data_IF_598268253617
#
_entry.id   IF_598268253617
#
_cell.length_a   1.000
_cell.length_b   1.000
_cell.length_c   1.000
_cell.angle_alpha   90.00
_cell.angle_beta   90.00
_cell.angle_gamma   90.00
#
_symmetry.space_group_name_H-M   'P 1'
#
loop_
_entity.id
_entity.type
_entity.pdbx_description
1 polymer ?
#
# COMPACT_ATOMS: atom_id res chain seq x y z
N UNK A 1 -83.20 36.87 -56.54
CA UNK A 1 -84.43 36.47 -56.36
C UNK A 1 -84.32 35.30 -55.88
N UNK A 2 -85.29 34.78 -54.57
CA UNK A 2 -85.44 33.93 -54.22
C UNK A 2 -84.63 32.84 -53.54
N UNK A 3 -84.36 32.61 -51.69
CA UNK A 3 -84.18 31.86 -50.63
C UNK A 3 -84.98 30.59 -51.33
N UNK A 4 -84.22 29.35 -50.96
CA UNK A 4 -84.69 28.54 -50.29
C UNK A 4 -83.90 28.00 -48.66
N UNK A 5 -84.41 27.91 -48.09
CA UNK A 5 -84.09 27.68 -46.31
C UNK A 5 -83.96 26.45 -46.20
N UNK A 6 -83.31 25.46 -46.49
CA UNK A 6 -83.44 24.05 -45.66
C UNK A 6 -82.34 24.10 -44.46
N UNK A 7 -83.60 23.67 -43.60
CA UNK A 7 -83.62 23.41 -41.92
C UNK A 7 -82.63 22.08 -41.89
N UNK A 8 -81.47 22.22 -41.57
CA UNK A 8 -80.26 21.11 -40.30
C UNK A 8 -81.82 20.67 -39.02
N UNK A 9 -81.69 19.63 -39.63
CA UNK A 9 -82.04 18.33 -37.93
C UNK A 9 -81.17 18.21 -37.30
N UNK A 10 -81.04 18.54 -35.78
CA UNK A 10 -80.30 18.47 -35.15
C UNK A 10 -80.14 16.94 -34.86
N UNK A 11 -78.33 16.47 -34.59
CA UNK A 11 -78.26 15.56 -34.75
C UNK A 11 -78.22 14.85 -33.43
N UNK A 12 -78.55 13.52 -32.90
CA UNK A 12 -78.69 12.73 -31.91
C UNK A 12 -77.51 13.00 -30.97
N UNK A 13 -77.91 13.24 -29.79
CA UNK A 13 -76.25 13.35 -28.62
C UNK A 13 -75.93 12.07 -28.81
N UNK A 14 -74.72 11.52 -28.51
CA UNK A 14 -74.13 10.79 -28.02
C UNK A 14 -74.35 10.15 -26.46
N UNK A 15 -74.57 8.85 -26.13
CA UNK A 15 -74.99 8.16 -24.88
C UNK A 15 -73.70 8.23 -23.81
N UNK A 16 -73.23 9.19 -22.91
CA UNK A 16 -72.65 9.75 -21.66
C UNK A 16 -71.71 8.52 -21.66
N UNK A 17 -70.74 8.27 -21.56
CA UNK A 17 -69.28 6.99 -21.51
C UNK A 17 -70.23 6.62 -20.03
N UNK A 18 -70.35 5.50 -19.83
CA UNK A 18 -70.53 4.66 -18.56
C UNK A 18 -69.46 4.68 -17.70
N UNK A 19 -69.19 5.10 -16.67
CA UNK A 19 -68.03 5.72 -15.40
C UNK A 19 -67.40 4.35 -15.25
N UNK A 20 -68.32 2.93 -15.15
CA UNK A 20 -68.22 1.77 -14.82
C UNK A 20 -67.62 0.92 -15.73
N UNK A 21 -67.67 1.02 -16.83
CA UNK A 21 -67.22 0.31 -18.14
C UNK A 21 -65.84 1.02 -18.47
N UNK A 22 -65.59 2.43 -18.46
CA UNK A 22 -63.48 2.86 -18.71
C UNK A 22 -63.06 2.26 -17.22
N UNK A 23 -63.59 2.51 -16.24
CA UNK A 23 -62.87 1.65 -14.84
C UNK A 23 -62.21 0.46 -15.32
N UNK A 24 -63.31 -0.21 -15.98
CA UNK A 24 -62.95 -1.88 -15.83
C UNK A 24 -62.13 -1.98 -17.24
N UNK A 25 -62.14 -1.06 -18.11
CA UNK A 25 -61.18 -1.25 -19.10
C UNK A 25 -59.90 -0.82 -18.38
N UNK A 26 -59.98 0.27 -17.96
CA UNK A 26 -58.89 0.60 -17.42
C UNK A 26 -57.97 -0.25 -16.10
N UNK A 27 -58.86 -0.76 -15.75
CA UNK A 27 -58.57 -2.27 -14.54
C UNK A 27 -57.79 -3.19 -15.45
N UNK A 28 -58.45 -3.38 -16.31
CA UNK A 28 -58.32 -4.96 -17.19
C UNK A 28 -57.00 -4.36 -18.11
N UNK A 29 -56.29 -3.40 -18.41
CA UNK A 29 -55.36 -2.74 -18.97
C UNK A 29 -54.14 -3.09 -18.16
N UNK A 30 -54.79 -2.34 -16.91
CA UNK A 30 -52.97 -2.41 -15.85
C UNK A 30 -52.99 -3.67 -15.56
N UNK A 31 -54.28 -4.52 -15.63
CA UNK A 31 -53.61 -6.48 -15.36
C UNK A 31 -52.55 -6.68 -16.24
N UNK A 32 -53.22 -6.36 -17.68
CA UNK A 32 -52.30 -6.86 -18.99
C UNK A 32 -51.08 -6.43 -18.74
N UNK A 33 -50.81 -5.06 -18.65
CA UNK A 33 -49.45 -4.48 -18.36
C UNK A 33 -48.36 -5.14 -17.19
N UNK A 34 -49.54 -5.40 -16.00
CA UNK A 34 -49.03 -5.55 -14.73
C UNK A 34 -48.18 -7.21 -14.78
N UNK A 35 -49.04 -7.98 -15.87
CA UNK A 35 -48.82 -9.52 -16.07
C UNK A 35 -47.09 -9.84 -17.30
N UNK A 36 -47.53 -8.73 -18.49
CA UNK A 36 -46.15 -8.47 -18.92
C UNK A 36 -45.04 -8.31 -18.06
N UNK A 37 -45.35 -6.44 -17.74
CA UNK A 37 -44.04 -6.82 -16.71
C UNK A 37 -43.51 -7.99 -15.91
N UNK A 38 -44.42 -9.06 -15.05
CA UNK A 38 -44.16 -9.75 -14.51
C UNK A 38 -43.43 -11.06 -15.16
N UNK A 39 -44.21 -11.36 -16.48
CA UNK A 39 -43.42 -12.23 -17.35
C UNK A 39 -42.00 -11.84 -17.52
N UNK A 40 -41.56 -10.21 -18.31
CA UNK A 40 -40.65 -9.85 -18.43
C UNK A 40 -39.58 -10.02 -17.54
N UNK A 41 -39.75 -10.04 -15.97
CA UNK A 41 -39.12 -9.85 -14.31
C UNK A 41 -38.65 -11.42 -14.50
N UNK A 42 -39.04 -11.90 -14.64
CA UNK A 42 -39.12 -13.54 -14.65
C UNK A 42 -38.14 -14.00 -15.87
N UNK A 43 -38.10 -13.74 -17.06
CA UNK A 43 -37.50 -13.75 -17.91
C UNK A 43 -36.05 -13.80 -17.84
N UNK A 44 -35.85 -12.20 -17.44
CA UNK A 44 -34.53 -11.32 -17.11
C UNK A 44 -34.17 -12.50 -15.61
N UNK A 45 -34.76 -12.99 -14.92
CA UNK A 45 -34.35 -13.72 -13.41
C UNK A 45 -33.86 -15.00 -14.12
N UNK A 46 -34.79 -15.15 -15.23
CA UNK A 46 -33.72 -16.73 -15.35
C UNK A 46 -32.79 -16.67 -16.00
N UNK A 47 -32.46 -15.54 -17.23
CA UNK A 47 -31.30 -15.28 -17.72
C UNK A 47 -30.29 -15.22 -16.87
N UNK A 48 -30.63 -14.54 -15.48
CA UNK A 48 -29.51 -14.22 -15.07
C UNK A 48 -29.06 -15.72 -14.27
N UNK A 49 -30.22 -16.32 -13.80
CA UNK A 49 -29.99 -17.85 -13.15
C UNK A 49 -28.97 -18.69 -14.14
N UNK A 50 -29.30 -18.58 -15.37
CA UNK A 50 -28.46 -19.30 -16.18
C UNK A 50 -27.44 -18.65 -16.65
N UNK A 51 -26.61 -17.38 -16.74
CA UNK A 51 -25.69 -16.68 -16.15
C UNK A 51 -24.34 -17.42 -15.30
N UNK A 52 -25.42 -16.92 -13.78
CA UNK A 52 -24.81 -17.95 -12.60
C UNK A 52 -23.98 -19.27 -13.22
N UNK A 53 -25.27 -20.21 -13.15
CA UNK A 53 -24.99 -21.36 -13.43
C UNK A 53 -23.85 -21.67 -14.21
N UNK A 54 -23.70 -20.45 -15.37
CA UNK A 54 -22.28 -20.67 -15.88
C UNK A 54 -21.28 -20.32 -15.50
N UNK A 55 -21.25 -19.47 -14.76
CA UNK A 55 -20.32 -18.65 -14.48
C UNK A 55 -19.88 -20.59 -12.85
N UNK A 56 -20.80 -20.61 -12.52
CA UNK A 56 -20.61 -21.40 -10.92
C UNK A 56 -19.85 -22.97 -11.81
N UNK A 57 -20.26 -23.25 -13.20
CA UNK A 57 -20.14 -24.26 -13.92
C UNK A 57 -18.06 -23.69 -14.16
N UNK A 58 -18.09 -22.71 -14.78
CA UNK A 58 -17.02 -22.40 -15.26
C UNK A 58 -15.74 -22.38 -13.83
N UNK A 59 -16.52 -21.64 -12.45
CA UNK A 59 -15.85 -21.62 -11.27
C UNK A 59 -15.47 -23.31 -10.91
N UNK A 60 -15.92 -24.20 -10.75
CA UNK A 60 -16.09 -25.57 -10.55
C UNK A 60 -15.08 -26.19 -11.59
N UNK A 61 -14.95 -26.06 -12.51
CA UNK A 61 -13.91 -26.52 -14.13
C UNK A 61 -12.71 -26.12 -13.55
N UNK A 62 -12.75 -24.50 -12.80
CA UNK A 62 -11.41 -23.92 -12.30
C UNK A 62 -10.81 -24.43 -11.32
N UNK A 63 -11.75 -24.86 -10.15
CA UNK A 63 -11.26 -25.61 -8.90
C UNK A 63 -10.98 -26.76 -9.18
N UNK A 64 -11.13 -28.02 -10.02
CA UNK A 64 -11.12 -29.13 -9.64
C UNK A 64 -9.11 -29.24 -10.46
N UNK A 65 -8.62 -30.00 -8.98
CA UNK A 65 -7.19 -29.89 -9.31
C UNK A 65 -6.89 -31.13 -10.91
N UNK A 66 -6.25 -30.50 -11.55
CA UNK A 66 -5.93 -31.24 -12.57
C UNK A 66 -5.37 -32.64 -12.14
N UNK A 67 -6.06 -33.92 -12.18
CA UNK A 67 -5.49 -35.60 -11.89
C UNK A 67 -4.09 -35.55 -12.47
N UNK A 68 -3.70 -34.81 -13.75
CA UNK A 68 -2.97 -35.03 -14.12
C UNK A 68 -2.04 -33.80 -14.30
N UNK A 69 -0.52 -33.57 -13.96
CA UNK A 69 0.06 -32.04 -13.68
C UNK A 69 0.28 -31.93 -15.39
N UNK A 70 -1.32 -30.81 -15.33
CA UNK A 70 -0.63 -29.73 -16.63
C UNK A 70 0.79 -29.56 -16.05
N UNK A 71 1.46 -29.51 -17.15
CA UNK A 71 2.71 -28.56 -17.08
C UNK A 71 1.92 -27.29 -17.46
N UNK A 72 2.23 -26.23 -16.45
CA UNK A 72 1.99 -24.91 -16.57
C UNK A 72 2.54 -24.79 -18.16
N UNK A 73 1.71 -23.91 -19.08
CA UNK A 73 2.74 -24.07 -20.53
C UNK A 73 3.10 -22.51 -20.06
N UNK A 74 4.54 -22.86 -19.43
CA UNK A 74 5.38 -21.66 -19.50
C UNK A 74 5.59 -20.77 -20.72
N UNK A 75 5.02 -19.65 -20.22
CA UNK A 75 5.27 -18.25 -21.24
C UNK A 75 6.74 -19.04 -22.16
N UNK A 76 6.31 -18.48 -23.36
CA UNK A 76 7.94 -18.54 -23.66
C UNK A 76 8.97 -17.68 -23.62
N UNK A 77 8.64 -16.63 -23.26
CA UNK A 77 9.31 -15.99 -22.11
C UNK A 77 10.46 -16.15 -21.50
N UNK A 78 9.17 -17.35 -20.33
CA UNK A 78 9.98 -18.11 -18.67
C UNK A 78 10.97 -18.73 -19.23
N UNK A 79 10.66 -19.75 -20.61
CA UNK A 79 11.53 -20.39 -21.49
C UNK A 79 12.81 -20.14 -21.49
N UNK A 80 13.04 -18.96 -22.33
CA UNK A 80 13.74 -18.34 -22.77
C UNK A 80 14.77 -17.66 -21.56
N UNK A 81 14.43 -16.96 -20.87
CA UNK A 81 15.12 -16.85 -20.19
C UNK A 81 15.73 -17.87 -18.64
N UNK A 82 14.76 -19.23 -18.35
CA UNK A 82 15.56 -20.17 -17.49
C UNK A 82 16.54 -20.58 -18.73
N UNK A 83 16.07 -21.04 -19.89
CA UNK A 83 17.48 -21.14 -21.02
C UNK A 83 18.64 -20.12 -20.53
N UNK A 84 18.49 -18.80 -20.62
CA UNK A 84 19.54 -17.94 -20.45
C UNK A 84 20.23 -17.66 -19.23
N UNK A 85 19.45 -18.16 -17.83
CA UNK A 85 20.04 -18.47 -16.55
C UNK A 85 20.79 -19.53 -16.51
N UNK A 86 20.76 -21.23 -17.26
CA UNK A 86 21.46 -22.21 -17.26
C UNK A 86 22.41 -22.42 -17.89
N UNK A 87 22.34 -21.73 -19.03
CA UNK A 87 23.51 -21.90 -20.40
C UNK A 87 24.04 -20.48 -21.07
N UNK A 88 23.50 -19.30 -20.36
CA UNK A 88 23.52 -18.24 -21.34
C UNK A 88 23.54 -17.70 -22.51
N UNK A 89 22.66 -18.54 -22.93
CA UNK A 89 22.03 -18.86 -24.30
C UNK A 89 20.92 -17.71 -24.22
N UNK A 90 21.23 -16.57 -25.34
CA UNK A 90 20.27 -15.58 -25.37
C UNK A 90 19.31 -15.30 -26.54
N UNK A 91 20.01 -16.44 -27.65
CA UNK A 91 19.13 -16.50 -28.71
C UNK A 91 17.81 -16.64 -28.59
N UNK A 92 17.24 -17.41 -27.82
CA UNK A 92 15.44 -17.64 -27.27
C UNK A 92 14.72 -16.53 -26.86
N UNK A 93 15.82 -15.16 -26.13
CA UNK A 93 15.38 -13.94 -25.61
C UNK A 93 15.56 -12.86 -26.45
N UNK A 94 16.08 -12.94 -27.62
CA UNK A 94 16.01 -11.78 -29.18
C UNK A 94 15.31 -11.81 -29.88
N UNK A 95 14.70 -13.15 -29.66
CA UNK A 95 13.38 -13.59 -31.19
C UNK A 95 11.82 -13.53 -30.81
N UNK A 96 11.93 -12.88 -28.69
CA UNK A 96 10.99 -12.31 -28.32
C UNK A 96 10.17 -10.71 -28.39
N UNK A 97 9.35 -10.49 -29.80
CA UNK A 97 9.18 -9.34 -29.50
C UNK A 97 8.00 -8.69 -28.65
N UNK A 98 8.99 -8.05 -27.80
CA UNK A 98 7.93 -7.18 -26.71
C UNK A 98 6.56 -6.18 -26.97
N UNK A 99 6.03 -6.65 -26.72
CA UNK A 99 4.68 -5.76 -26.98
C UNK A 99 5.23 -4.41 -26.39
N UNK A 100 5.04 -3.13 -27.57
CA UNK A 100 4.90 -1.73 -26.89
C UNK A 100 4.67 -1.31 -26.63
N UNK A 101 5.02 -1.13 -25.06
CA UNK A 101 3.82 -0.65 -24.28
C UNK A 101 4.96 -0.22 -22.91
N UNK A 102 6.20 -0.17 -22.76
CA UNK A 102 7.25 0.37 -22.07
C UNK A 102 8.56 0.64 -22.81
N UNK A 103 8.53 1.68 -23.02
CA UNK A 103 10.13 2.15 -23.09
C UNK A 103 11.09 1.71 -23.74
N UNK A 104 11.71 2.49 -24.61
CA UNK A 104 12.63 2.28 -25.70
C UNK A 104 14.03 2.07 -24.93
N UNK A 105 14.43 1.11 -24.67
CA UNK A 105 15.69 0.70 -24.40
C UNK A 105 16.36 0.17 -25.53
N UNK A 106 16.30 1.26 -26.66
CA UNK A 106 17.30 0.92 -28.01
C UNK A 106 19.07 0.77 -27.82
N UNK A 107 19.37 0.12 -26.67
CA UNK A 107 21.11 -0.79 -27.01
C UNK A 107 20.68 -1.86 -26.31
N UNK A 108 20.61 -2.74 -27.26
CA UNK A 108 21.06 -4.63 -27.11
C UNK A 108 22.63 -4.59 -27.34
N UNK A 109 23.01 -3.48 -26.72
CA UNK A 109 24.75 -3.63 -27.03
C UNK A 109 25.21 -3.44 -25.42
N UNK A 110 24.38 -3.57 -24.32
CA UNK A 110 24.93 -2.99 -23.05
C UNK A 110 24.50 -4.57 -22.46
N UNK A 111 24.10 -5.25 -22.71
CA UNK A 111 23.45 -6.58 -21.81
C UNK A 111 22.61 -6.54 -20.68
N UNK A 112 21.42 -5.36 -21.19
CA UNK A 112 20.16 -5.42 -20.91
C UNK A 112 19.11 -6.07 -21.00
N UNK A 113 19.09 -7.55 -20.62
CA UNK A 113 18.41 -8.69 -20.29
C UNK A 113 16.91 -7.88 -19.75
N UNK A 114 15.80 -8.04 -20.04
CA UNK A 114 14.53 -7.50 -18.61
C UNK A 114 14.59 -9.19 -17.75
N UNK A 115 14.55 -9.01 -16.61
CA UNK A 115 13.90 -9.49 -15.88
C UNK A 115 12.08 -10.23 -16.06
N UNK A 116 12.28 -11.50 -16.02
CA UNK A 116 10.96 -12.54 -16.28
C UNK A 116 9.95 -11.36 -15.59
N UNK A 117 8.86 -10.60 -16.35
CA UNK A 117 8.30 -9.93 -15.42
C UNK A 117 7.44 -10.59 -14.51
N UNK A 118 7.03 -11.62 -14.67
CA UNK A 118 6.58 -12.84 -13.01
C UNK A 118 7.74 -12.81 -12.04
N UNK A 119 9.10 -12.85 -12.33
CA UNK A 119 9.88 -12.84 -11.39
C UNK A 119 10.11 -11.10 -10.60
N UNK A 120 10.06 -10.14 -10.97
CA UNK A 120 10.16 -9.68 -10.73
C UNK A 120 8.80 -8.96 -10.41
N UNK A 121 7.90 -9.34 -10.55
CA UNK A 121 6.49 -9.17 -9.86
C UNK A 121 6.51 -9.76 -8.07
N UNK A 122 6.72 -11.06 -8.28
CA UNK A 122 7.41 -11.81 -6.90
C UNK A 122 8.34 -11.27 -5.88
N UNK A 123 9.20 -10.75 -6.66
CA UNK A 123 9.74 -10.04 -5.53
C UNK A 123 9.55 -8.83 -5.02
N UNK A 124 8.63 -8.34 -5.91
CA UNK A 124 7.83 -6.71 -5.92
C UNK A 124 6.86 -7.10 -4.58
N UNK A 125 6.23 -8.01 -4.60
CA UNK A 125 5.03 -8.97 -3.81
C UNK A 125 5.74 -9.19 -2.62
N UNK A 126 6.71 -9.63 -2.50
CA UNK A 126 6.94 -10.26 -1.22
C UNK A 126 7.99 -8.92 -0.20
N UNK A 127 8.39 -7.86 -1.61
CA UNK A 127 9.05 -6.15 -0.40
C UNK A 127 7.38 -5.70 0.14
N UNK A 128 6.41 -6.10 -0.75
CA UNK A 128 5.08 -5.18 -0.22
C UNK A 128 4.81 -5.54 1.28
N UNK A 129 5.19 -6.59 1.24
CA UNK A 129 4.25 -8.07 2.29
C UNK A 129 5.20 -8.02 3.16
N UNK A 130 6.13 -7.88 3.45
CA UNK A 130 7.42 -7.90 4.14
C UNK A 130 8.30 -6.42 4.85
N UNK A 131 7.91 -5.56 4.61
CA UNK A 131 9.02 -4.60 4.64
C UNK A 131 7.69 -3.72 5.85
N UNK A 132 8.19 -3.58 6.73
CA UNK A 132 7.40 -2.74 8.01
C UNK A 132 7.24 -1.40 7.62
N UNK A 133 7.73 -0.93 7.67
CA UNK A 133 7.68 0.63 7.92
C UNK A 133 6.77 0.77 6.39
N UNK A 134 7.42 0.10 5.11
CA UNK A 134 6.97 0.49 4.26
C UNK A 134 5.24 -0.15 3.91
N UNK A 135 4.85 -0.61 5.15
CA UNK A 135 3.25 -0.65 4.36
C UNK A 135 2.82 0.41 5.13
N UNK A 136 3.02 1.43 5.73
CA UNK A 136 2.55 2.14 6.14
C UNK A 136 2.73 3.08 5.69
N UNK A 137 4.05 3.96 5.35
CA UNK A 137 4.57 4.87 4.82
C UNK A 137 3.92 5.07 3.38
N UNK A 138 4.13 6.67 2.88
CA UNK A 138 4.37 6.89 1.64
C UNK A 138 4.90 6.30 0.54
N UNK A 139 4.40 5.58 -0.54
CA UNK A 139 5.24 4.95 -1.28
C UNK A 139 5.09 5.40 -2.56
N UNK A 140 6.11 6.67 -3.73
CA UNK A 140 6.01 7.02 -4.33
C UNK A 140 7.00 6.54 -5.58
N UNK A 141 6.85 6.48 -6.74
CA UNK A 141 7.65 5.63 -7.96
C UNK A 141 8.22 6.96 -9.05
N UNK A 142 9.42 7.02 -8.86
CA UNK A 142 10.31 8.24 -9.69
C UNK A 142 10.96 7.37 -10.26
N UNK A 143 11.43 8.46 -11.36
CA UNK A 143 12.30 7.99 -12.64
C UNK A 143 13.44 8.37 -12.92
N UNK A 144 13.00 9.70 -11.62
CA UNK A 144 14.64 10.83 -11.91
C UNK A 144 15.74 9.75 -10.05
N UNK A 145 17.14 10.25 -10.38
CA UNK A 145 17.76 10.09 -9.46
C UNK A 145 17.23 10.86 -7.73
N UNK A 146 16.67 11.33 -7.82
CA UNK A 146 15.82 12.27 -6.42
C UNK A 146 14.39 12.46 -6.71
N UNK A 147 13.67 12.45 -5.10
CA UNK A 147 12.32 12.91 -5.49
C UNK A 147 12.69 14.38 -4.34
N UNK A 148 11.88 15.37 -5.03
CA UNK A 148 11.55 16.53 -4.04
C UNK A 148 9.95 16.52 -3.74
N UNK A 149 10.30 16.92 -2.37
CA UNK A 149 8.69 17.30 -1.52
C UNK A 149 8.76 18.19 -1.38
N UNK A 150 7.97 19.25 -1.14
CA UNK A 150 7.72 20.56 -0.96
C UNK A 150 6.97 20.49 -0.02
N UNK A 151 7.38 21.16 1.22
CA UNK A 151 6.04 21.28 2.74
C UNK A 151 6.48 23.15 2.74
N UNK A 152 5.44 23.05 3.16
CA UNK A 152 4.74 24.32 3.54
C UNK A 152 5.08 23.96 5.39
N UNK A 153 5.68 24.67 5.80
CA UNK A 153 5.32 24.21 7.62
C UNK A 153 5.11 26.29 8.39
N UNK A 154 5.21 27.12 7.44
CA UNK A 154 4.91 28.04 8.23
C UNK A 154 3.43 28.69 8.45
N UNK A 155 2.28 28.70 9.45
CA UNK A 155 1.16 29.14 9.43
C UNK A 155 1.57 30.66 9.44
N UNK A 156 0.23 31.25 8.14
CA UNK A 156 0.02 32.38 7.94
C UNK A 156 -0.60 32.97 9.10
N UNK A 157 0.04 33.79 9.56
CA UNK A 157 -1.08 34.90 10.86
C UNK A 157 -2.25 35.50 10.24
N UNK A 158 -3.42 35.25 11.22
CA UNK A 158 -4.85 35.79 10.40
C UNK A 158 -5.03 36.72 12.19
N UNK A 159 -5.89 37.24 11.75
CA UNK A 159 -6.39 38.75 12.90
C UNK A 159 -8.43 38.73 12.24
N UNK A 160 -8.76 38.88 13.59
CA UNK A 160 -9.96 39.12 13.48
C UNK A 160 -9.91 41.34 13.30
N UNK A 161 -10.34 41.07 12.17
CA UNK A 161 -10.23 42.66 11.78
C UNK A 161 -11.47 43.53 12.04
N UNK A 162 -11.42 44.87 12.96
CA UNK A 162 -12.84 45.52 13.02
C UNK A 162 -13.55 46.27 11.85
N UNK A 163 -14.35 46.52 12.00
CA UNK A 163 -15.39 47.59 10.76
C UNK A 163 -14.43 48.68 10.57
N UNK A 164 -13.68 49.51 11.58
CA UNK A 164 -12.90 50.83 10.97
C UNK A 164 -10.90 50.83 11.83
N UNK A 165 -10.87 49.15 11.64
CA UNK A 165 -9.69 48.75 12.25
C UNK A 165 -8.62 49.00 11.24
N UNK A 166 -7.36 48.80 10.82
CA UNK A 166 -6.74 48.77 9.79
C UNK A 166 -6.19 47.22 10.04
N UNK A 167 -6.02 46.69 8.67
CA UNK A 167 -5.35 45.20 8.95
C UNK A 167 -3.98 44.94 8.87
N UNK A 168 -3.44 44.60 9.57
CA UNK A 168 -1.95 44.47 10.14
C UNK A 168 -1.58 43.55 8.26
N UNK A 169 -0.42 43.62 7.93
CA UNK A 169 0.47 42.62 7.66
C UNK A 169 0.97 41.45 8.07
N UNK A 170 0.21 40.50 7.48
CA UNK A 170 0.43 38.89 7.52
C UNK A 170 1.48 38.17 6.77
N UNK A 171 2.18 37.39 7.68
CA UNK A 171 3.80 36.98 7.05
C UNK A 171 3.38 36.15 6.17
N UNK A 172 4.17 36.32 4.83
CA UNK A 172 4.61 35.31 3.19
C UNK A 172 4.35 33.96 3.75
N UNK A 173 3.64 32.78 3.78
CA UNK A 173 3.90 31.55 3.93
C UNK A 173 5.58 31.30 3.08
N UNK A 174 6.40 30.18 3.64
CA UNK A 174 7.45 29.91 3.07
C UNK A 174 7.41 28.48 2.73
N UNK A 175 7.83 27.85 1.82
CA UNK A 175 8.25 26.53 1.28
C UNK A 175 9.43 26.07 0.66
N UNK A 176 9.70 24.87 2.45
CA UNK A 176 10.58 23.86 2.46
C UNK A 176 10.88 23.17 1.14
N UNK A 177 12.19 22.65 0.72
CA UNK A 177 11.82 21.65 -0.42
C UNK A 177 13.17 20.39 0.66
N UNK A 178 12.52 19.39 0.77
CA UNK A 178 13.58 18.25 1.41
C UNK A 178 13.31 17.20 0.15
N UNK A 179 14.65 17.13 0.04
CA UNK A 179 15.11 16.09 -1.49
C UNK A 179 15.61 14.63 -0.72
N UNK A 180 15.06 13.92 -1.91
CA UNK A 180 14.87 12.66 -1.24
C UNK A 180 16.35 11.57 -2.40
N UNK A 181 17.40 11.59 -2.32
CA UNK A 181 17.92 10.91 -2.90
C UNK A 181 17.81 9.00 -3.11
N UNK A 182 17.69 8.69 -4.33
CA UNK A 182 17.74 7.32 -4.33
C UNK A 182 19.47 6.64 -4.45
N UNK A 183 19.42 5.82 -3.64
CA UNK A 183 20.43 4.93 -3.39
C UNK A 183 20.64 3.42 -4.27
N UNK A 184 21.32 3.19 -4.72
CA UNK A 184 21.69 1.80 -5.36
C UNK A 184 21.20 0.33 -4.00
N UNK A 185 20.40 -0.33 -3.64
CA UNK A 185 20.65 -1.44 -3.40
C UNK A 185 21.12 -2.88 -3.97
N UNK A 186 22.05 -3.25 -3.91
CA UNK A 186 22.22 -4.45 -4.52
C UNK A 186 22.70 -5.76 -3.69
N UNK A 187 22.41 -6.70 -4.31
CA UNK A 187 22.58 -8.12 -4.10
C UNK A 187 23.50 -9.01 -5.22
N UNK A 188 24.39 -9.82 -4.51
CA UNK A 188 25.33 -10.18 -5.49
C UNK A 188 25.19 -12.05 -5.21
N UNK A 189 24.49 -12.64 -5.21
CA UNK A 189 24.25 -14.01 -5.05
C UNK A 189 25.04 -15.05 -6.01
N UNK A 190 25.82 -16.30 -5.49
CA UNK A 190 26.50 -16.76 -6.59
C UNK A 190 25.75 -18.33 -6.35
N UNK A 191 25.71 -19.33 -7.25
CA UNK A 191 25.28 -20.42 -7.75
C UNK A 191 26.24 -21.35 -8.50
N UNK A 192 26.26 -22.85 -8.28
CA UNK A 192 27.62 -23.57 -9.28
C UNK A 192 26.57 -23.86 -10.25
N UNK A 193 27.43 -24.03 -11.58
CA UNK A 193 27.01 -23.95 -12.46
C UNK A 193 26.46 -25.19 -12.14
N UNK A 194 27.15 -26.52 -11.52
CA UNK A 194 26.05 -27.66 -11.98
C UNK A 194 24.89 -28.01 -11.30
N UNK A 195 24.49 -27.02 -9.96
CA UNK A 195 23.16 -27.06 -9.25
C UNK A 195 22.79 -26.30 -10.42
N UNK A 196 22.87 -25.53 -11.04
CA UNK A 196 21.82 -24.70 -11.96
C UNK A 196 21.30 -26.06 -13.22
N UNK A 197 22.36 -27.08 -13.61
CA UNK A 197 22.31 -27.77 -14.42
C UNK A 197 21.56 -29.23 -13.81
N UNK A 198 21.80 -29.47 -12.94
CA UNK A 198 21.30 -30.90 -12.50
C UNK A 198 20.04 -30.73 -11.44
N UNK A 199 19.79 -29.82 -11.22
CA UNK A 199 18.69 -29.29 -10.26
C UNK A 199 17.17 -29.58 -10.74
N UNK A 200 16.92 -30.59 -10.25
CA UNK A 200 14.92 -30.56 -11.31
C UNK A 200 13.98 -29.61 -9.71
N UNK A 201 14.98 -28.63 -9.01
CA UNK A 201 14.23 -27.68 -8.55
C UNK A 201 14.35 -26.34 -8.62
N UNK A 202 13.40 -25.72 -8.68
CA UNK A 202 13.21 -24.42 -9.93
C UNK A 202 14.03 -23.24 -8.72
N UNK A 203 15.47 -23.10 -9.07
CA UNK A 203 16.40 -22.52 -8.67
C UNK A 203 16.52 -20.64 -8.94
N UNK A 204 15.89 -20.35 -10.17
CA UNK A 204 15.09 -18.89 -9.93
C UNK A 204 14.38 -18.77 -9.18
N UNK A 205 13.50 -19.72 -9.33
CA UNK A 205 11.90 -18.51 -7.82
C UNK A 205 12.88 -18.76 -6.46
N UNK A 206 13.60 -19.79 -6.10
CA UNK A 206 14.23 -19.84 -4.85
C UNK A 206 15.02 -18.66 -5.05
N UNK A 207 16.21 -18.60 -5.83
CA UNK A 207 16.89 -17.35 -6.00
C UNK A 207 16.32 -15.73 -6.04
N UNK A 208 15.05 -15.78 -6.37
CA UNK A 208 14.08 -14.42 -6.33
C UNK A 208 13.94 -13.96 -4.96
N UNK A 209 13.29 -15.47 -4.23
CA UNK A 209 12.67 -15.21 -2.93
C UNK A 209 13.82 -14.65 -1.85
N UNK A 210 15.16 -15.31 -2.20
CA UNK A 210 16.22 -15.05 -1.68
C UNK A 210 17.13 -13.58 -1.81
N UNK A 211 16.34 -12.93 -2.76
CA UNK A 211 17.16 -11.54 -3.20
C UNK A 211 15.63 -10.96 -2.70
N UNK A 212 14.73 -11.12 -2.61
CA UNK A 212 13.46 -10.12 -1.96
C UNK A 212 13.50 -10.52 -0.33
N UNK A 213 14.06 -11.52 0.31
CA UNK A 213 13.93 -11.34 1.38
C UNK A 213 15.10 -10.78 2.36
N UNK A 214 16.26 -10.88 1.68
CA UNK A 214 17.52 -9.47 1.38
C UNK A 214 17.27 -8.59 1.35
N UNK A 215 16.31 -7.80 0.45
CA UNK A 215 16.27 -6.43 -0.06
C UNK A 215 15.65 -6.02 0.51
N UNK A 216 14.28 -7.05 1.32
CA UNK A 216 13.47 -6.15 2.43
C UNK A 216 13.82 -6.06 3.95
N UNK A 217 14.58 -6.87 4.33
CA UNK A 217 15.36 -6.59 5.50
C UNK A 217 16.51 -5.05 6.05
N UNK A 218 16.97 -5.06 4.72
CA UNK A 218 18.13 -4.10 3.96
C UNK A 218 17.32 -2.53 4.09
N UNK A 219 16.15 -2.79 3.25
CA UNK A 219 15.22 -1.81 3.71
C UNK A 219 14.38 -1.09 4.91
N UNK A 220 13.89 -2.15 5.64
CA UNK A 220 13.46 -2.34 6.58
C UNK A 220 14.37 -1.53 7.69
N UNK A 221 15.74 -2.04 7.98
CA UNK A 221 16.66 -1.44 8.47
C UNK A 221 17.13 -0.15 8.57
N UNK A 222 17.18 0.69 7.45
CA UNK A 222 17.33 1.65 6.79
C UNK A 222 16.42 2.60 6.75
N UNK A 223 15.17 2.35 6.61
CA UNK A 223 13.85 3.14 7.23
C UNK A 223 13.60 3.52 8.37
N UNK A 224 14.27 2.52 8.88
CA UNK A 224 14.55 3.14 10.88
C UNK A 224 15.71 4.11 11.48
N UNK A 225 16.95 2.99 11.07
CA UNK A 225 17.63 3.90 11.45
C UNK A 225 19.02 4.28 10.45
N UNK A 226 18.61 3.90 8.91
CA UNK A 226 19.74 5.19 8.15
C UNK A 226 20.18 6.54 8.11
N UNK A 227 21.43 6.54 8.00
CA UNK A 227 22.23 7.33 7.77
C UNK A 227 22.11 8.86 6.92
N UNK A 228 21.61 8.34 5.90
CA UNK A 228 21.09 8.53 4.75
C UNK A 228 22.42 8.67 3.44
N UNK A 229 23.61 8.07 3.82
CA UNK A 229 24.69 7.90 3.50
C UNK A 229 24.76 6.71 2.63
N UNK A 230 24.57 6.88 1.23
CA UNK A 230 24.79 5.36 0.59
C UNK A 230 23.24 5.07 0.84
N UNK A 231 22.83 4.71 1.50
CA UNK A 231 21.37 4.45 2.21
C UNK A 231 20.08 5.48 2.41
N UNK A 232 18.76 5.00 2.19
CA UNK A 232 17.46 5.88 2.95
C UNK A 232 18.46 6.65 3.94
N UNK A 233 17.69 7.29 4.82
CA UNK A 233 17.37 7.68 5.65
C UNK A 233 16.52 7.34 6.39
N UNK A 234 16.81 6.84 7.71
CA UNK A 234 15.74 6.45 8.63
C UNK A 234 15.09 7.45 9.75
N UNK A 235 13.89 7.39 9.99
CA UNK A 235 13.23 8.44 10.74
C UNK A 235 14.19 8.58 12.27
N UNK A 236 14.35 7.48 12.71
CA UNK A 236 15.12 7.77 14.04
C UNK A 236 17.03 8.52 13.92
N UNK A 237 17.16 8.72 12.54
CA UNK A 237 18.44 9.34 12.84
C UNK A 237 18.80 11.18 13.21
N UNK A 238 17.12 11.56 12.93
CA UNK A 238 17.14 12.72 13.25
C UNK A 238 17.03 13.12 14.47
N UNK A 239 17.41 14.45 14.72
CA UNK A 239 17.39 15.44 16.65
C UNK A 239 16.21 15.23 16.97
N UNK A 240 16.09 14.87 17.89
CA UNK A 240 14.85 14.48 19.24
C UNK A 240 14.80 15.28 19.99
N UNK A 241 13.61 16.14 20.56
CA UNK A 241 13.73 16.84 21.64
C UNK A 241 12.19 16.96 21.95
N UNK A 242 12.51 17.15 23.16
CA UNK A 242 10.71 16.80 24.53
C UNK A 242 9.77 17.67 23.75
N UNK A 243 8.69 16.94 23.62
CA UNK A 243 7.21 17.11 22.42
C UNK A 243 6.95 19.03 23.09
N UNK A 244 7.03 19.12 24.26
CA UNK A 244 7.07 20.63 24.85
C UNK A 244 7.81 21.94 24.13
N UNK A 245 9.11 21.64 23.55
CA UNK A 245 10.21 22.00 22.95
C UNK A 245 10.29 21.96 21.38
N UNK A 246 9.19 21.15 20.66
CA UNK A 246 9.07 20.64 19.90
C UNK A 246 9.30 22.23 18.48
N UNK A 247 10.34 21.74 17.24
CA UNK A 247 10.56 22.82 16.78
C UNK A 247 10.79 21.91 15.07
N UNK A 248 10.30 22.25 13.83
CA UNK A 248 10.45 21.62 12.55
C UNK A 248 11.52 21.38 12.40
N UNK A 249 11.76 19.83 11.49
CA UNK A 249 13.06 19.29 11.68
C UNK A 249 13.45 18.82 12.69
N UNK A 250 12.95 18.26 13.23
CA UNK A 250 12.98 17.55 14.69
C UNK A 250 11.78 16.74 15.18
N UNK A 251 12.40 15.49 15.33
CA UNK A 251 11.23 14.46 16.25
C UNK A 251 10.91 14.70 17.76
N UNK A 252 9.70 15.12 17.87
CA UNK A 252 9.15 15.15 19.26
C UNK A 252 9.10 13.42 20.12
N UNK A 253 9.95 13.98 21.44
CA UNK A 253 9.33 12.56 22.61
C UNK A 253 8.51 13.06 23.22
N UNK A 254 8.58 11.78 24.22
CA UNK A 254 7.65 12.04 25.45
C UNK A 254 8.35 10.96 26.33
N UNK A 255 8.95 11.04 27.66
CA UNK A 255 9.51 10.30 28.11
C UNK A 255 8.62 9.45 29.18
N UNK A 256 9.40 7.95 29.11
CA UNK A 256 8.30 7.23 30.01
C UNK A 256 8.47 7.44 31.27
N UNK A 257 9.33 8.37 32.11
CA UNK A 257 9.51 8.61 33.53
C UNK A 257 10.58 7.67 34.16
N UNK A 258 11.15 6.76 33.95
CA UNK A 258 12.12 5.59 34.34
C UNK A 258 13.29 5.24 33.01
N UNK A 259 13.68 4.92 33.80
CA UNK A 259 14.98 4.63 32.76
C UNK A 259 15.55 3.23 32.06
N UNK A 260 15.17 2.91 31.05
CA UNK A 260 15.25 1.64 30.09
C UNK A 260 13.86 0.65 30.68
N UNK A 261 12.82 1.61 31.65
CA UNK A 261 11.69 0.52 31.52
C UNK A 261 10.80 1.64 31.42
N UNK A 262 8.95 1.04 31.61
CA UNK A 262 7.74 1.61 31.85
C UNK A 262 8.18 2.52 33.32
N UNK A 263 7.06 3.35 33.42
CA UNK A 263 6.98 3.44 35.06
C UNK A 263 6.09 2.47 35.78
N UNK A 264 6.92 2.03 37.05
CA UNK A 264 6.66 1.20 38.09
C UNK A 264 4.90 1.38 38.02
N UNK A 265 4.62 2.80 38.34
CA UNK A 265 3.34 2.66 39.50
C UNK A 265 1.91 3.29 38.49
N UNK A 266 2.50 3.85 37.29
CA UNK A 266 1.31 4.07 35.74
C UNK A 266 2.06 3.78 34.42
N UNK A 267 2.33 2.55 34.17
CA UNK A 267 3.16 2.29 33.20
C UNK A 267 2.14 2.77 31.43
N UNK A 268 1.21 2.57 31.76
CA UNK A 268 -0.10 2.78 30.28
C UNK A 268 0.13 4.41 30.03
N UNK A 269 0.80 5.20 31.38
CA UNK A 269 0.56 7.02 31.01
C UNK A 269 1.39 7.01 29.68
N UNK A 270 2.52 7.08 30.02
CA UNK A 270 3.40 7.19 28.75
C UNK A 270 3.09 6.47 27.37
N UNK A 271 1.69 5.85 27.33
CA UNK A 271 1.31 5.10 25.78
C UNK A 271 0.37 6.70 25.53
N UNK A 272 -0.38 6.57 26.68
CA UNK A 272 -1.39 7.97 26.56
C UNK A 272 -1.12 9.47 26.06
N UNK A 273 -0.28 9.74 26.88
CA UNK A 273 0.44 10.82 26.33
C UNK A 273 1.02 10.63 25.38
N UNK A 274 1.93 9.98 24.52
CA UNK A 274 2.52 10.12 23.51
C UNK A 274 1.13 10.05 22.45
N UNK A 275 -0.47 9.14 22.44
CA UNK A 275 -1.17 9.24 21.44
C UNK A 275 -1.46 10.57 21.70
N UNK A 276 -1.63 11.73 23.01
CA UNK A 276 -2.01 12.79 22.86
C UNK A 276 -0.97 13.65 22.44
N UNK A 277 -0.12 13.67 21.88
CA UNK A 277 1.30 14.99 22.06
C UNK A 277 1.08 14.19 20.19
N UNK A 278 0.18 13.62 19.59
CA UNK A 278 0.51 13.94 18.27
C UNK A 278 -0.97 15.03 18.04
N UNK A 279 -0.79 15.50 17.24
CA UNK A 279 -1.90 16.43 16.72
C UNK A 279 -3.26 15.64 16.09
N UNK A 280 -4.13 16.16 16.62
CA UNK A 280 -5.29 15.43 15.90
C UNK A 280 -5.45 15.25 14.51
N UNK A 281 -5.43 15.83 13.83
CA UNK A 281 -5.09 15.80 12.12
C UNK A 281 -4.76 14.12 11.69
N UNK A 282 -3.18 13.60 12.59
CA UNK A 282 -2.87 12.51 12.52
C UNK A 282 -3.37 11.58 13.31
N UNK A 283 -4.04 11.90 13.85
CA UNK A 283 -4.85 10.95 14.90
C UNK A 283 -5.11 9.60 14.03
N UNK A 284 -6.30 10.06 13.08
CA UNK A 284 -7.56 9.45 12.22
C UNK A 284 -6.08 8.30 11.68
N UNK A 285 -5.11 8.13 10.91
CA UNK A 285 -4.45 7.24 10.28
C UNK A 285 -3.17 6.66 11.08
N UNK A 286 -2.87 7.05 12.20
CA UNK A 286 -1.68 6.87 13.25
C UNK A 286 -1.53 5.48 13.45
N UNK A 287 -0.65 4.91 13.40
CA UNK A 287 -0.04 3.57 14.06
C UNK A 287 1.19 3.54 15.20
N UNK A 288 0.90 2.61 15.91
CA UNK A 288 2.32 2.49 16.51
C UNK A 288 3.08 1.37 15.71
N UNK A 289 4.52 1.79 16.11
CA UNK A 289 5.63 0.94 15.21
C UNK A 289 6.46 0.67 16.61
N UNK A 290 6.91 -0.73 16.51
CA UNK A 290 7.54 -1.30 17.51
C UNK A 290 7.93 -2.41 17.43
N UNK A 291 8.95 -3.00 18.06
CA UNK A 291 9.55 -4.66 17.51
C UNK A 291 8.40 -5.72 18.87
N UNK A 292 8.57 -6.95 18.55
CA UNK A 292 8.19 -8.28 19.35
C UNK A 292 8.69 -7.95 20.30
N UNK A 293 9.90 -7.55 20.91
CA UNK A 293 10.54 -7.53 22.34
C UNK A 293 9.15 -6.60 23.24
N UNK A 294 9.02 -5.33 22.49
CA UNK A 294 8.38 -3.92 23.15
C UNK A 294 6.99 -4.67 22.96
N UNK A 295 6.65 -4.85 22.08
CA UNK A 295 5.30 -5.30 22.33
C UNK A 295 4.68 -6.12 23.45
N UNK A 296 5.57 -7.32 23.66
CA UNK A 296 5.27 -8.43 24.33
C UNK A 296 5.66 -7.79 25.56
N UNK A 297 6.02 -7.11 25.70
CA UNK A 297 6.64 -5.98 27.28
C UNK A 297 5.05 -5.08 27.83
N UNK A 298 4.62 -4.16 26.22
CA UNK A 298 3.39 -3.48 26.26
C UNK A 298 2.40 -4.49 26.61
N UNK A 299 1.78 -5.77 26.02
CA UNK A 299 1.06 -6.25 26.12
C UNK A 299 0.84 -7.02 27.73
N UNK A 300 1.70 -6.72 28.31
CA UNK A 300 2.23 -7.73 30.18
C UNK A 300 1.80 -6.39 30.72
N UNK A 301 1.37 -5.42 30.18
CA UNK A 301 0.99 -4.08 31.19
C UNK A 301 -0.72 -4.55 31.92
N UNK A 302 -0.68 -4.39 33.16
CA UNK A 302 -2.13 -4.60 33.86
C UNK A 302 -2.53 -3.33 34.36
N UNK A 303 -3.77 -3.38 34.76
CA UNK A 303 -4.16 -2.41 35.17
C UNK A 303 -4.14 -2.57 37.05
N UNK A 304 -4.92 -1.69 37.91
CA UNK A 304 -5.06 -2.08 39.52
C UNK A 304 -5.15 -3.31 39.80
N UNK A 305 -6.55 -3.70 38.72
CA UNK A 305 -7.09 -4.42 38.65
C UNK A 305 -6.62 -6.30 38.41
N UNK A 306 -5.28 -5.92 37.80
CA UNK A 306 -4.96 -7.07 37.57
C UNK A 306 -5.42 -7.91 35.67
N UNK A 307 -5.61 -6.95 34.83
CA UNK A 307 -6.28 -7.53 33.48
C UNK A 307 -5.38 -6.91 32.99
N UNK A 308 -5.30 -6.98 32.36
CA UNK A 308 -4.14 -6.47 30.87
C UNK A 308 -5.29 -5.80 29.89
N UNK A 309 -4.36 -4.46 29.59
CA UNK A 309 -4.37 -3.06 29.09
C UNK A 309 -4.78 -3.40 27.70
N UNK A 310 -4.12 -4.44 27.44
CA UNK A 310 -4.12 -4.72 25.92
C UNK A 310 -4.84 -6.21 25.44
N UNK A 311 -5.83 -5.83 25.28
CA UNK A 311 -6.98 -7.12 24.56
C UNK A 311 -6.77 -7.45 23.16
N UNK A 312 -6.27 -8.68 22.58
CA UNK A 312 -6.23 -8.65 21.37
C UNK A 312 -7.93 -8.93 20.61
N UNK A 313 -8.27 -8.59 19.69
CA UNK A 313 -9.04 -8.75 18.39
C UNK A 313 -9.42 -9.95 18.42
N UNK A 314 -10.61 -10.27 18.95
CA UNK A 314 -11.30 -11.75 19.19
C UNK A 314 -11.36 -12.16 17.36
N UNK A 315 -11.30 -11.32 16.03
CA UNK A 315 -11.17 -12.04 15.16
C UNK A 315 -9.98 -12.48 14.56
N UNK A 316 -10.12 -13.51 14.43
CA UNK A 316 -8.62 -14.11 13.56
C UNK A 316 -8.78 -13.12 12.28
N UNK A 317 -7.24 -12.79 12.25
CA UNK A 317 -6.79 -11.82 11.20
C UNK A 317 -7.13 -10.68 11.00
N UNK A 318 -7.33 -9.63 12.51
CA UNK A 318 -7.34 -8.57 12.13
C UNK A 318 -5.65 -7.96 13.01
N UNK A 319 -5.06 -6.72 12.83
CA UNK A 319 -3.65 -6.40 12.93
C UNK A 319 -4.19 -6.24 14.17
N UNK A 320 -3.37 -6.49 16.22
CA UNK A 320 -3.33 -5.95 17.30
C UNK A 320 -3.21 -4.84 16.75
N UNK A 321 -4.50 -4.17 17.97
CA UNK A 321 -4.98 -3.29 18.28
C UNK A 321 -4.42 -2.70 19.69
N UNK A 322 -3.44 -1.57 19.55
CA UNK A 322 -3.16 -0.64 21.18
C UNK A 322 -4.21 0.32 21.13
N UNK A 323 -4.89 0.91 22.23
CA UNK A 323 -5.76 2.08 22.22
C UNK A 323 -6.56 2.53 21.30
N UNK A 324 -7.16 1.12 20.02
CA UNK A 324 -7.72 1.39 19.10
C UNK A 324 -6.97 1.54 17.86
N UNK A 325 -5.55 1.79 17.88
CA UNK A 325 -4.68 2.11 16.44
C UNK A 325 -4.27 0.59 16.40
N UNK A 326 -3.69 0.42 15.40
CA UNK A 326 -3.03 -0.69 14.59
C UNK A 326 -1.40 -0.21 15.08
N UNK A 327 -1.28 -1.83 15.62
CA UNK A 327 0.46 -1.99 16.00
C UNK A 327 0.99 -2.64 14.44
N UNK A 328 2.05 -2.15 13.89
CA UNK A 328 3.07 -3.00 13.24
C UNK A 328 4.23 -3.43 14.16
N UNK A 329 4.83 -4.31 14.04
CA UNK A 329 5.75 -5.26 14.41
C UNK A 329 6.81 -4.50 13.40
N UNK A 330 8.05 -3.85 13.71
CA UNK A 330 9.18 -4.03 13.01
C UNK A 330 10.46 -4.33 13.77
N UNK A 331 11.03 -5.72 13.57
CA UNK A 331 12.32 -5.96 14.26
C UNK A 331 13.04 -4.88 13.95
N UNK A 332 13.26 -4.02 13.56
CA UNK A 332 14.18 -3.03 13.56
C UNK A 332 14.69 -2.01 14.42
N UNK A 333 13.29 -1.88 15.03
CA UNK A 333 13.28 -0.38 16.21
C UNK A 333 14.12 -1.29 17.39
N UNK A 334 14.58 -0.17 17.86
CA UNK A 334 15.37 -0.80 19.08
C UNK A 334 14.56 -1.18 20.20
N UNK A 335 15.48 -2.39 21.34
CA UNK A 335 14.97 -2.55 22.37
C UNK A 335 14.70 -1.52 23.65
N UNK A 336 13.57 -2.20 23.99
CA UNK A 336 13.68 -0.94 25.48
C UNK A 336 15.22 -1.01 26.45
N UNK A 337 15.24 -0.36 26.38
CA UNK A 337 16.71 0.64 26.85
C UNK A 337 16.66 1.90 27.63
N UNK A 338 17.72 1.95 28.49
CA UNK A 338 18.17 3.46 29.08
C UNK A 338 18.43 4.38 27.69
N UNK A 339 18.04 5.70 27.33
CA UNK A 339 17.40 6.61 26.42
C UNK A 339 17.52 6.04 25.28
N UNK A 340 16.66 4.60 25.12
CA UNK A 340 16.13 4.09 23.71
C UNK A 340 14.90 4.96 23.41
N UNK A 341 14.32 4.70 22.09
CA UNK A 341 13.05 4.97 20.98
C UNK A 341 12.53 3.92 20.46
N UNK A 342 11.90 2.93 21.48
CA UNK A 342 11.78 1.40 21.36
C UNK A 342 9.92 1.47 20.45
N UNK A 343 9.88 2.41 20.84
CA UNK A 343 8.20 2.80 20.59
C UNK A 343 8.37 4.00 19.07
N UNK A 344 7.56 4.07 18.72
CA UNK A 344 6.82 5.28 17.57
C UNK A 344 5.82 5.41 17.07
N UNK A 345 5.22 6.81 16.79
CA UNK A 345 3.53 6.48 16.97
C UNK A 345 3.48 7.41 15.98
N UNK A 346 2.42 7.55 15.18
CA UNK A 346 2.19 8.66 13.79
C UNK A 346 1.44 7.98 12.78
N UNK A 347 1.43 9.35 12.25
CA UNK A 347 0.68 8.98 10.93
C UNK A 347 2.46 8.96 9.93
N UNK A 348 2.50 7.68 9.59
CA UNK A 348 3.32 7.33 8.79
C UNK A 348 3.29 7.50 7.16
N UNK A 349 2.04 7.91 7.07
CA UNK A 349 2.14 7.80 5.41
C UNK A 349 1.90 9.30 5.12
N UNK A 350 1.90 9.84 5.78
CA UNK A 350 1.97 11.58 6.01
C UNK A 350 3.36 11.74 6.28
N UNK A 351 3.99 11.32 7.66
CA UNK A 351 5.17 11.57 7.89
C UNK A 351 6.70 11.22 7.04
N UNK A 352 6.18 9.89 6.43
CA UNK A 352 7.55 9.26 5.88
C UNK A 352 7.63 8.78 4.02
N UNK A 353 8.45 9.31 3.77
CA UNK A 353 7.92 9.11 1.98
C UNK A 353 9.08 8.17 1.38
N UNK A 354 8.96 7.11 0.61
CA UNK A 354 10.15 6.72 0.06
C UNK A 354 9.60 6.02 -1.38
N UNK A 355 10.47 6.44 -2.11
CA UNK A 355 10.64 7.10 -3.19
C UNK A 355 11.40 5.76 -3.70
N UNK A 356 10.91 5.13 -4.64
CA UNK A 356 11.42 4.01 -5.56
C UNK A 356 11.45 4.11 -6.74
N UNK A 357 12.39 3.53 -7.77
CA UNK A 357 12.31 3.34 -9.49
C UNK A 357 12.16 1.48 -9.42
N UNK A 358 10.83 1.31 -10.65
CA UNK A 358 10.67 0.53 -10.19
C UNK A 358 11.37 -0.61 -11.06
N UNK A 359 12.47 -0.63 -11.84
CA UNK A 359 13.44 -0.88 -12.23
C UNK A 359 14.35 -1.93 -11.11
N UNK A 360 13.81 -3.34 -10.93
CA UNK A 360 14.76 -4.22 -10.55
C UNK A 360 15.71 -4.91 -11.45
N UNK A 361 16.77 -4.74 -11.59
CA UNK A 361 17.99 -5.39 -12.78
C UNK A 361 18.38 -6.61 -11.80
N UNK A 362 18.45 -7.98 -12.89
CA UNK A 362 19.53 -8.95 -12.33
C UNK A 362 20.35 -9.11 -13.95
N UNK A 363 21.66 -9.27 -13.49
CA UNK A 363 22.41 -9.42 -14.35
C UNK A 363 23.26 -10.79 -14.29
N UNK A 364 23.33 -11.71 -15.14
CA UNK A 364 24.09 -13.22 -14.89
C UNK A 364 25.31 -12.84 -15.28
N UNK A 365 26.38 -13.00 -14.54
CA UNK A 365 27.63 -12.99 -14.82
C UNK A 365 28.35 -14.79 -14.94
N UNK A 366 28.50 -14.91 -15.71
CA UNK A 366 28.97 -16.71 -15.23
C UNK A 366 30.91 -16.86 -15.97
N UNK A 367 31.53 -15.51 -15.79
CA UNK A 367 32.35 -15.03 -16.13
C UNK A 367 33.60 -14.75 -15.21
N UNK A 368 33.31 -14.04 -14.60
CA UNK A 368 34.01 -13.82 -13.58
C UNK A 368 34.37 -14.77 -12.00
N UNK A 369 33.66 -15.15 -11.94
CA UNK A 369 33.84 -16.06 -10.20
C UNK A 369 33.60 -17.74 -11.43
N UNK A 370 34.46 -18.40 -11.84
CA UNK A 370 34.39 -19.83 -12.42
C UNK A 370 34.70 -20.52 -11.29
N UNK A 371 34.48 -21.91 -10.63
CA UNK A 371 33.10 -22.42 -11.66
C UNK A 371 31.54 -22.06 -10.89
N UNK A 372 31.47 -20.89 -10.63
CA UNK A 372 29.93 -20.61 -10.23
C UNK A 372 29.34 -19.34 -11.59
N UNK A 373 28.31 -19.12 -11.46
CA UNK A 373 27.92 -17.98 -11.54
C UNK A 373 27.38 -16.85 -10.70
N UNK A 374 27.47 -15.84 -11.08
CA UNK A 374 27.08 -14.59 -10.13
C UNK A 374 25.72 -13.84 -10.59
N UNK A 375 24.64 -13.65 -10.17
CA UNK A 375 23.89 -13.05 -10.42
C UNK A 375 23.45 -11.65 -9.62
N UNK A 376 23.96 -10.34 -10.16
CA UNK A 376 24.11 -8.85 -9.51
C UNK A 376 22.41 -8.69 -10.07
N UNK A 377 21.90 -8.57 -8.58
CA UNK A 377 20.49 -8.09 -8.83
C UNK A 377 20.64 -5.98 -8.11
N UNK A 378 20.08 -5.44 -8.59
CA UNK A 378 19.95 -3.98 -8.19
C UNK A 378 18.60 -3.58 -8.34
N UNK A 379 18.34 -2.48 -7.35
CA UNK A 379 17.49 -2.06 -6.78
C UNK A 379 17.68 -0.41 -6.83
N UNK A 380 17.05 0.51 -7.03
CA UNK A 380 17.35 2.12 -5.97
C UNK A 380 16.01 2.58 -5.34
N UNK A 381 16.49 2.74 -4.59
CA UNK A 381 15.36 3.42 -3.30
C UNK A 381 15.85 4.35 -2.66
N UNK A 382 15.05 5.41 -2.18
CA UNK A 382 15.22 6.41 -0.80
C UNK A 382 14.31 6.49 -0.05
N UNK A 383 14.79 7.32 0.88
CA UNK A 383 13.58 7.20 1.73
C UNK A 383 13.70 8.28 2.74
N UNK A 384 12.96 8.93 3.17
CA UNK A 384 12.95 10.66 4.06
C UNK A 384 11.72 10.73 4.96
N UNK A 385 11.87 11.56 6.07
CA UNK A 385 11.22 11.65 6.67
C UNK A 385 10.51 13.00 5.82
N UNK A 386 9.20 13.26 5.46
CA UNK A 386 8.51 14.25 4.85
C UNK A 386 7.53 15.44 5.93
N UNK A 387 7.29 14.78 7.05
CA UNK A 387 6.35 15.57 7.66
C UNK A 387 6.72 15.01 9.27
N UNK A 388 7.68 16.23 10.06
CA UNK A 388 8.07 16.02 12.12
C UNK A 388 6.94 15.79 12.32
N UNK A 389 5.86 16.80 11.96
CA UNK A 389 4.83 17.09 13.00
C UNK A 389 3.75 15.36 13.32
N UNK A 390 4.11 14.47 12.15
CA UNK A 390 3.40 13.29 12.01
C UNK A 390 3.60 12.37 12.46
N UNK A 391 4.96 12.11 12.85
CA UNK A 391 5.62 11.17 13.56
C UNK A 391 5.81 11.50 15.35
N UNK A 392 5.95 11.10 16.87
CA UNK A 392 6.33 10.86 17.85
C UNK A 392 7.12 10.09 18.33
N UNK A 393 7.97 10.36 19.43
CA UNK A 393 9.11 8.82 19.72
C UNK A 393 8.48 8.65 21.13
N UNK A 394 8.58 7.71 21.89
CA UNK A 394 8.35 7.11 23.26
C UNK A 394 9.99 7.08 23.21
N UNK A 395 10.62 8.08 24.72
CA UNK A 395 11.76 8.09 25.25
C UNK A 395 12.09 7.40 26.57
N UNK A 396 12.33 6.08 26.73
CA UNK A 396 12.97 5.27 27.66
C UNK A 396 13.66 5.92 28.51
N UNK A 397 13.71 7.01 29.27
CA UNK A 397 14.45 8.06 30.32
C UNK A 397 13.08 8.96 31.23
N UNK A 398 13.84 9.07 32.59
CA UNK A 398 13.09 9.91 33.27
C UNK A 398 12.96 11.64 32.69
N UNK A 399 13.65 11.99 32.00
CA UNK A 399 13.07 13.27 31.09
C UNK A 399 13.50 13.05 29.64
#
# INVERSE_FOLDING_TARGET
>A
MKNAETKSRPAAAEPAPNPHLEVKAAIAGFLGEFNAFQSEIKAKLQEQETRLAMLDRKSIALSRPPLAHAAETETPHKKAFAAYLRSGADDGLRGLTVEEKALSTAVAADGGYLVDPVTAAQIVGVLRSSASIRAIANVVTVEASAFDVLVDHTDIGSGWATETGAVAETGTPQVDRISIPLHELSALPKASQRLLDDSAFDVEGWLAQRIADKFSRAEAAAFVSGDGIDKPKGFLIYDKVANAAWDWGKLGYVATGAAGDFNVTDPADAIVDLVYALGARYRANASFVMNSKTAGAVRKMKDADGRFLWSDGLAAGEPARLMGYPVLIAEDMPDIAANAYAIAFGDFRAGYTVAERPDLRILRDPFSAKPHVLFYATKRIGGDVSDFAAIKLLKFATA
#
